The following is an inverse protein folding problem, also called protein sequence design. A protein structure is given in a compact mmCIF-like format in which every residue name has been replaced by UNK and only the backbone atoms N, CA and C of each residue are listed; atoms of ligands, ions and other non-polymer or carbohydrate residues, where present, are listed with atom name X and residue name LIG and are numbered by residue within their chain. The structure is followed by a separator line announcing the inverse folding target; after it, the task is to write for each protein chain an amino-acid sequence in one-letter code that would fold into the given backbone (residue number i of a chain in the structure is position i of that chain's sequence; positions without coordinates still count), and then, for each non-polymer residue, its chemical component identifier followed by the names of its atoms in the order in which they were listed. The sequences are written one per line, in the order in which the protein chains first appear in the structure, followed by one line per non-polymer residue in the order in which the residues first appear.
data_IF_128865043791
#
_entry.id   IF_128865043791
#
_cell.length_a   1.000
_cell.length_b   1.000
_cell.length_c   1.000
_cell.angle_alpha   90.00
_cell.angle_beta   90.00
_cell.angle_gamma   90.00
#
_symmetry.space_group_name_H-M   'P 1'
#
loop_
_entity.id
_entity.type
_entity.pdbx_description
1 polymer ?
#
# COMPACT_ATOMS: atom_id res chain seq x y z
N UNK A 1 -27.42 16.57 -42.25
CA UNK A 1 -28.73 17.25 -42.20
C UNK A 1 -28.94 16.70 -40.48
N UNK A 2 -29.54 17.94 -40.01
CA UNK A 2 -29.16 18.76 -38.86
C UNK A 2 -29.60 18.28 -37.66
N UNK A 3 -29.14 18.69 -36.57
CA UNK A 3 -29.23 19.22 -35.11
C UNK A 3 -29.10 18.34 -33.80
N UNK A 4 -29.04 19.44 -32.98
CA UNK A 4 -29.29 20.46 -31.98
C UNK A 4 -28.68 20.17 -30.85
N UNK A 5 -28.24 21.41 -30.20
CA UNK A 5 -27.49 22.43 -29.24
C UNK A 5 -27.63 21.13 -27.62
N UNK A 6 -26.51 21.94 -26.86
CA UNK A 6 -25.98 23.27 -26.19
C UNK A 6 -27.06 23.70 -25.61
N UNK A 7 -26.69 23.27 -23.74
CA UNK A 7 -27.88 23.81 -22.70
C UNK A 7 -27.65 23.69 -21.33
N UNK A 8 -27.71 24.13 -20.43
CA UNK A 8 -26.32 24.45 -19.37
C UNK A 8 -26.11 23.60 -18.29
N UNK A 9 -24.80 24.40 -17.92
CA UNK A 9 -24.13 23.67 -16.59
C UNK A 9 -24.89 24.63 -15.38
N UNK A 10 -25.28 23.94 -14.44
CA UNK A 10 -25.79 24.74 -13.08
C UNK A 10 -24.54 24.47 -11.59
N UNK A 11 -24.29 25.66 -11.74
CA UNK A 11 -23.37 25.69 -10.27
C UNK A 11 -23.92 27.20 -10.09
N UNK A 12 -24.06 27.35 -8.76
CA UNK A 12 -23.78 26.60 -7.49
C UNK A 12 -24.87 27.12 -6.31
N UNK A 13 -25.40 26.46 -5.55
CA UNK A 13 -25.76 26.70 -4.38
C UNK A 13 -24.96 26.89 -3.24
N UNK A 14 -24.98 28.10 -2.41
CA UNK A 14 -24.27 28.46 -1.24
C UNK A 14 -25.58 27.90 -0.35
N UNK A 15 -25.36 26.83 0.56
CA UNK A 15 -26.32 26.60 1.60
C UNK A 15 -25.39 26.14 3.47
N UNK A 16 -26.05 27.27 4.00
CA UNK A 16 -25.05 27.30 5.13
C UNK A 16 -25.52 26.45 6.32
N UNK A 17 -24.54 26.00 7.34
CA UNK A 17 -24.76 26.00 8.64
C UNK A 17 -25.16 24.49 8.82
N UNK A 18 -24.26 23.94 9.23
CA UNK A 18 -24.20 23.32 10.75
C UNK A 18 -22.68 23.11 11.07
N UNK A 19 -22.49 23.51 12.26
CA UNK A 19 -21.10 23.74 13.30
C UNK A 19 -21.10 22.71 13.52
N UNK A 20 -19.23 21.93 13.93
CA UNK A 20 -19.28 20.57 14.54
C UNK A 20 -19.54 20.89 16.52
N UNK A 21 -20.06 20.13 16.49
CA UNK A 21 -20.65 19.87 18.35
C UNK A 21 -19.21 19.35 18.41
N UNK A 22 -18.93 20.44 19.54
CA UNK A 22 -17.75 20.50 20.60
C UNK A 22 -17.98 19.00 21.65
N UNK A 23 -17.00 18.31 21.42
CA UNK A 23 -17.06 16.98 21.90
C UNK A 23 -16.21 17.15 23.07
N UNK A 24 -16.30 17.70 24.23
CA UNK A 24 -16.67 17.41 26.22
C UNK A 24 -15.34 17.54 25.95
N UNK A 25 -14.25 18.15 26.64
CA UNK A 25 -13.70 18.39 28.01
C UNK A 25 -12.96 17.52 28.94
N UNK A 26 -11.62 17.06 28.02
CA UNK A 26 -11.44 16.10 29.23
C UNK A 26 -10.52 16.75 30.59
N UNK A 27 -11.38 16.64 31.51
CA UNK A 27 -11.09 16.90 33.01
C UNK A 27 -9.48 16.52 33.39
N UNK A 28 -8.75 17.25 33.43
CA UNK A 28 -7.37 17.15 34.11
C UNK A 28 -8.08 16.98 35.52
N UNK A 29 -7.93 15.70 36.29
CA UNK A 29 -7.31 15.37 37.92
C UNK A 29 -5.80 14.84 38.43
N UNK A 30 -5.04 15.47 38.13
CA UNK A 30 -4.02 15.37 38.63
C UNK A 30 -4.97 15.10 40.38
N UNK A 31 -4.18 13.42 40.72
CA UNK A 31 -4.32 13.62 41.80
C UNK A 31 -2.85 12.43 42.77
N UNK A 32 -1.61 13.63 42.85
CA UNK A 32 -0.20 13.21 43.59
C UNK A 32 -0.56 12.52 44.91
N UNK A 33 -0.71 10.83 45.05
CA UNK A 33 -0.29 10.56 46.42
C UNK A 33 0.78 9.94 46.82
N UNK A 34 1.70 9.99 47.03
CA UNK A 34 2.87 9.20 47.17
C UNK A 34 2.65 8.21 48.31
N UNK A 35 2.89 6.92 48.19
CA UNK A 35 3.75 6.27 48.46
C UNK A 35 3.25 4.30 49.13
N UNK A 36 4.02 4.12 48.31
CA UNK A 36 4.31 2.26 48.42
C UNK A 36 5.23 1.64 47.34
N UNK A 37 6.29 1.17 47.63
CA UNK A 37 7.00 0.09 46.95
C UNK A 37 6.64 -0.49 45.99
N UNK A 38 8.02 -0.87 45.22
CA UNK A 38 8.41 -1.69 44.22
C UNK A 38 7.98 -2.05 42.91
N UNK A 39 7.90 -0.99 42.17
CA UNK A 39 8.08 -0.86 40.86
C UNK A 39 9.03 -2.22 40.37
N UNK A 40 8.66 -3.23 40.03
CA UNK A 40 9.05 -4.21 38.86
C UNK A 40 9.04 -3.22 37.45
N UNK A 41 9.83 -2.70 37.22
CA UNK A 41 9.70 -1.93 35.57
C UNK A 41 10.07 -3.33 34.74
N UNK A 42 9.23 -4.39 34.23
CA UNK A 42 9.72 -4.93 33.45
C UNK A 42 9.57 -4.00 32.34
N UNK A 43 11.01 -3.56 32.01
CA UNK A 43 11.69 -2.67 30.99
C UNK A 43 10.92 -3.94 30.00
N UNK A 44 9.73 -3.85 28.84
CA UNK A 44 9.80 -4.40 27.49
C UNK A 44 10.87 -3.59 26.68
N UNK A 45 11.30 -4.33 26.86
CA UNK A 45 12.40 -4.41 25.35
C UNK A 45 11.93 -4.94 24.33
N UNK A 46 11.42 -3.39 23.18
CA UNK A 46 10.42 -3.82 22.25
C UNK A 46 11.64 -4.84 21.47
N UNK A 47 11.67 -5.54 20.69
CA UNK A 47 12.72 -6.12 19.76
C UNK A 47 12.86 -4.96 18.75
N UNK A 48 13.87 -4.48 19.22
CA UNK A 48 14.71 -3.49 18.16
C UNK A 48 14.84 -4.77 17.23
N UNK A 49 13.58 -4.17 16.15
CA UNK A 49 13.46 -5.01 14.56
C UNK A 49 14.63 -4.57 14.08
N UNK A 50 15.93 -5.33 13.99
CA UNK A 50 17.34 -5.31 13.47
C UNK A 50 17.26 -4.39 12.17
N UNK A 51 17.56 -3.38 11.89
CA UNK A 51 17.75 -2.89 10.61
C UNK A 51 18.69 -3.49 9.91
N UNK A 52 18.03 -4.09 9.03
CA UNK A 52 18.73 -5.30 7.98
C UNK A 52 20.15 -4.56 7.48
N UNK A 53 20.95 -4.13 7.81
CA UNK A 53 22.34 -3.46 7.45
C UNK A 53 22.68 -4.22 5.72
N UNK A 54 21.42 -4.52 4.76
CA UNK A 54 22.06 -4.79 3.65
C UNK A 54 22.12 -3.15 2.76
N UNK A 55 22.62 -3.02 1.59
CA UNK A 55 22.53 -2.11 0.72
C UNK A 55 20.93 -1.69 0.03
N UNK A 56 20.16 -1.07 -0.03
CA UNK A 56 19.02 -0.95 -0.76
C UNK A 56 18.89 -2.09 -1.63
N UNK A 57 18.95 -2.57 -1.80
CA UNK A 57 18.65 -4.00 -2.52
C UNK A 57 17.82 -3.87 -3.49
N UNK A 58 17.59 -2.81 -4.77
CA UNK A 58 15.96 -3.45 -5.16
C UNK A 58 16.25 -2.61 -6.76
N UNK A 59 15.25 -2.58 -7.81
CA UNK A 59 15.21 -1.67 -8.76
C UNK A 59 14.16 -0.30 -8.67
N UNK A 60 14.31 0.72 -8.46
CA UNK A 60 13.84 1.81 -8.92
C UNK A 60 12.57 2.16 -9.93
N UNK A 61 11.64 2.47 -9.75
CA UNK A 61 10.94 2.99 -10.84
C UNK A 61 9.21 3.26 -11.15
N UNK A 62 8.77 3.52 -11.78
CA UNK A 62 7.37 3.78 -11.95
C UNK A 62 6.09 2.36 -11.52
N UNK A 63 5.17 2.57 -10.50
CA UNK A 63 4.31 1.26 -10.54
C UNK A 63 2.67 2.11 -10.78
N UNK A 64 2.36 1.43 -11.22
CA UNK A 64 0.68 1.72 -11.66
C UNK A 64 -0.28 0.50 -11.59
N UNK A 65 -1.18 0.53 -11.47
CA UNK A 65 -2.55 -0.66 -11.03
C UNK A 65 -3.30 -0.65 -12.20
N UNK A 66 -4.22 -2.05 -11.66
CA UNK A 66 -4.91 -2.72 -12.33
C UNK A 66 -5.81 -3.00 -11.96
N UNK A 67 -7.41 -2.87 -12.24
CA UNK A 67 -8.92 -3.81 -11.58
C UNK A 67 -8.99 -4.66 -12.96
N UNK A 68 -8.36 -5.79 -12.68
CA UNK A 68 -9.25 -6.93 -13.43
C UNK A 68 -10.51 -8.06 -12.61
N UNK A 69 -11.45 -8.16 -13.83
CA UNK A 69 -12.89 -8.74 -13.23
C UNK A 69 -11.61 -10.36 -12.47
N UNK A 70 -12.60 -10.72 -11.50
CA UNK A 70 -12.38 -11.72 -10.83
C UNK A 70 -12.25 -13.47 -11.92
N UNK A 71 -11.81 -14.19 -11.74
CA UNK A 71 -11.75 -15.44 -12.51
C UNK A 71 -11.01 -15.04 -14.16
N UNK A 72 -10.28 -13.74 -14.35
CA UNK A 72 -9.58 -13.89 -15.34
C UNK A 72 -8.45 -14.43 -15.51
N UNK A 73 -8.18 -15.32 -16.56
CA UNK A 73 -6.08 -15.91 -16.38
C UNK A 73 -5.66 -14.68 -16.97
N UNK A 74 -4.44 -14.98 -16.16
CA UNK A 74 -3.09 -14.29 -16.06
C UNK A 74 -1.92 -14.71 -17.27
N UNK A 75 -1.34 -14.24 -17.32
CA UNK A 75 0.41 -15.11 -18.07
C UNK A 75 0.81 -16.36 -17.35
N UNK A 76 0.88 -16.13 -16.00
CA UNK A 76 1.19 -17.72 -15.71
C UNK A 76 0.03 -18.57 -15.51
N UNK A 77 -1.35 -18.50 -16.54
CA UNK A 77 -2.29 -19.31 -15.99
C UNK A 77 -3.59 -19.29 -14.63
N UNK A 78 -2.85 -18.88 -14.10
CA UNK A 78 -3.73 -18.81 -12.55
C UNK A 78 -4.58 -17.71 -12.89
N UNK A 79 -5.96 -17.66 -12.49
CA UNK A 79 -7.26 -17.06 -12.56
C UNK A 79 -7.22 -16.04 -11.33
N UNK A 80 -7.03 -14.62 -11.59
CA UNK A 80 -6.90 -13.14 -11.15
C UNK A 80 -8.09 -13.44 -9.85
N UNK A 81 -7.50 -12.98 -8.52
CA UNK A 81 -8.69 -13.05 -7.36
C UNK A 81 -8.01 -11.42 -6.91
N UNK A 82 -9.55 -11.04 -6.50
CA UNK A 82 -9.72 -10.08 -5.29
C UNK A 82 -9.16 -9.95 -4.08
N UNK A 83 -8.81 -11.07 -3.69
CA UNK A 83 -8.01 -11.94 -2.48
C UNK A 83 -6.71 -11.55 -2.05
N UNK A 84 -6.28 -11.91 -3.66
CA UNK A 84 -4.90 -12.59 -3.85
C UNK A 84 -3.88 -10.90 -3.66
N UNK A 85 -2.77 -10.33 -3.34
CA UNK A 85 -1.67 -9.38 -3.29
C UNK A 85 -1.12 -9.92 -4.38
N UNK A 86 -1.23 -9.58 -5.79
CA UNK A 86 -0.39 -10.11 -7.21
C UNK A 86 0.12 -8.76 -7.80
N UNK A 87 0.96 -9.37 -8.77
CA UNK A 87 1.81 -8.19 -10.08
C UNK A 87 1.55 -8.81 -11.26
N UNK A 88 2.18 -7.91 -12.15
CA UNK A 88 2.43 -8.00 -13.45
C UNK A 88 3.87 -7.64 -13.35
N UNK A 89 5.14 -7.97 -13.85
CA UNK A 89 6.30 -7.95 -14.20
C UNK A 89 6.71 -8.23 -15.45
N UNK A 90 7.75 -7.19 -15.76
CA UNK A 90 8.58 -7.58 -17.26
C UNK A 90 9.23 -9.27 -17.10
N UNK A 91 10.30 -9.18 -16.33
CA UNK A 91 11.14 -10.47 -16.06
C UNK A 91 11.41 -11.59 -15.13
N UNK A 92 10.62 -10.85 -13.91
CA UNK A 92 10.76 -11.88 -12.65
C UNK A 92 10.15 -12.99 -13.05
N UNK A 93 11.09 -14.52 -12.31
CA UNK A 93 10.04 -15.55 -12.54
C UNK A 93 8.06 -15.95 -11.79
N UNK A 94 7.45 -16.26 -12.82
CA UNK A 94 6.30 -16.26 -11.86
C UNK A 94 5.84 -17.19 -10.46
N UNK A 95 5.78 -16.81 -9.73
CA UNK A 95 5.59 -16.76 -8.01
C UNK A 95 6.33 -16.11 -7.22
N UNK A 96 7.36 -15.67 -7.95
CA UNK A 96 8.32 -14.77 -6.91
C UNK A 96 7.78 -13.58 -6.34
N UNK A 97 8.30 -13.93 -4.54
CA UNK A 97 7.51 -12.73 -4.33
C UNK A 97 8.16 -11.67 -3.65
N UNK A 98 7.97 -10.48 -3.83
CA UNK A 98 8.27 -9.00 -4.60
C UNK A 98 7.65 -8.03 -3.39
N UNK A 99 8.79 -7.40 -2.56
CA UNK A 99 8.37 -6.20 -1.67
C UNK A 99 8.42 -4.63 -2.50
N UNK A 100 7.21 -4.11 -2.54
CA UNK A 100 6.81 -3.11 -3.55
C UNK A 100 6.94 -2.09 -2.36
N UNK A 101 7.69 -1.10 -2.26
CA UNK A 101 7.69 0.27 -1.02
C UNK A 101 7.05 1.52 -2.04
N UNK A 102 6.21 2.40 -1.78
CA UNK A 102 5.87 3.36 -2.23
C UNK A 102 6.69 4.83 -1.88
N UNK A 103 7.68 5.26 -2.40
CA UNK A 103 8.67 5.62 -2.04
C UNK A 103 8.01 7.14 -1.55
N UNK A 104 7.04 8.15 -1.77
CA UNK A 104 6.12 9.49 -1.24
C UNK A 104 5.80 8.93 0.00
N UNK A 105 5.53 7.70 0.40
CA UNK A 105 4.53 7.37 1.85
C UNK A 105 5.00 6.45 2.62
N UNK A 106 6.04 5.71 2.05
CA UNK A 106 6.78 4.69 2.79
C UNK A 106 6.08 3.46 2.94
N UNK A 107 4.64 3.29 2.72
CA UNK A 107 4.03 1.97 2.42
C UNK A 107 4.70 1.15 1.90
N UNK A 108 4.80 -0.17 2.28
CA UNK A 108 5.01 -1.18 1.62
C UNK A 108 4.04 -2.66 1.41
N UNK A 109 4.06 -3.11 0.88
CA UNK A 109 3.17 -4.70 0.37
C UNK A 109 4.51 -5.63 -0.47
N UNK A 110 3.90 -6.58 0.18
CA UNK A 110 4.83 -7.88 -0.74
C UNK A 110 3.67 -8.55 -1.70
N UNK A 111 3.66 -9.06 -3.26
CA UNK A 111 3.08 -9.47 -3.94
C UNK A 111 3.77 -10.38 -4.41
N UNK A 112 2.87 -11.44 -5.26
CA UNK A 112 3.18 -12.39 -6.00
C UNK A 112 3.21 -12.33 -7.41
N UNK A 113 3.92 -12.44 -8.14
CA UNK A 113 4.41 -12.46 -9.82
C UNK A 113 3.53 -13.14 -10.28
N UNK A 114 2.32 -12.88 -11.03
CA UNK A 114 1.76 -14.12 -11.69
C UNK A 114 0.99 -13.28 -12.86
N UNK A 115 1.63 -12.04 -13.55
CA UNK A 115 1.24 -12.20 -14.39
C UNK A 115 2.41 -10.91 -15.33
N UNK A 116 2.40 -10.59 -16.87
CA UNK A 116 3.57 -9.93 -17.47
C UNK A 116 3.27 -9.07 -18.04
N UNK A 117 4.22 -7.72 -18.31
CA UNK A 117 3.99 -6.50 -18.69
C UNK A 117 4.68 -5.52 -16.98
N UNK A 118 4.37 -4.41 -17.20
CA UNK A 118 4.17 -3.64 -18.07
C UNK A 118 5.03 -3.71 -19.49
N UNK A 119 4.54 -3.69 -20.62
CA UNK A 119 5.67 -3.80 -21.67
C UNK A 119 5.99 -2.29 -21.94
N UNK A 120 5.72 -1.16 -21.97
CA UNK A 120 5.68 0.04 -22.11
C UNK A 120 6.00 1.13 -21.57
N UNK A 121 6.76 2.04 -21.68
CA UNK A 121 6.70 3.38 -20.94
C UNK A 121 8.12 2.79 -19.76
N UNK A 122 7.75 3.62 -18.74
CA UNK A 122 8.85 3.89 -17.76
C UNK A 122 8.68 2.93 -16.37
N UNK A 123 7.13 2.24 -16.54
CA UNK A 123 6.47 1.45 -15.60
C UNK A 123 7.82 -0.01 -15.15
N UNK A 124 7.74 -0.39 -13.73
CA UNK A 124 8.44 -1.31 -13.77
C UNK A 124 7.83 -2.60 -13.32
N UNK A 125 6.54 -2.20 -12.56
CA UNK A 125 5.33 -2.96 -12.10
C UNK A 125 3.64 -2.56 -12.38
N UNK A 126 2.90 -3.40 -12.73
CA UNK A 126 1.78 -3.25 -12.64
C UNK A 126 1.37 -4.13 -10.85
N UNK A 127 0.55 -3.66 -9.78
CA UNK A 127 -0.23 -4.22 -8.96
C UNK A 127 -1.63 -4.26 -8.65
N UNK A 128 -1.86 -5.38 -8.49
CA UNK A 128 -3.66 -5.52 -8.47
C UNK A 128 -4.22 -4.43 -7.61
N UNK A 129 -5.41 -4.04 -7.73
CA UNK A 129 -6.28 -3.00 -6.71
C UNK A 129 -6.10 -2.95 -5.53
N UNK A 130 -5.76 -3.79 -5.20
CA UNK A 130 -5.52 -4.70 -3.48
C UNK A 130 -4.40 -3.91 -3.21
N UNK A 131 -3.53 -4.28 -3.69
CA UNK A 131 -2.41 -3.90 -3.43
C UNK A 131 -1.86 -3.02 -3.59
N UNK A 132 -2.34 -2.13 -5.32
CA UNK A 132 -2.40 -0.52 -4.49
C UNK A 132 -3.27 0.59 -3.74
N UNK A 133 -4.29 0.10 -2.92
CA UNK A 133 -4.71 0.30 -1.87
C UNK A 133 -3.90 0.35 -0.55
N UNK A 134 -3.33 -0.96 -0.56
CA UNK A 134 -2.46 -0.87 0.77
C UNK A 134 -1.23 0.41 0.48
N UNK A 135 -0.82 0.49 -0.99
CA UNK A 135 0.58 1.18 -0.74
C UNK A 135 0.18 2.66 -1.27
N UNK A 136 -1.62 3.04 -1.48
CA UNK A 136 -1.38 4.09 -1.03
C UNK A 136 -1.64 5.05 -2.35
N UNK A 137 -2.11 3.67 -3.83
CA UNK A 137 -1.78 4.69 -4.84
C UNK A 137 -3.15 4.54 -5.88
N UNK A 138 -3.89 4.24 -5.11
CA UNK A 138 -5.36 4.48 -5.49
C UNK A 138 -6.32 5.64 -6.19
N UNK A 139 -5.19 6.75 -5.42
CA UNK A 139 -6.24 8.22 -5.97
C UNK A 139 -4.99 8.97 -6.90
N UNK A 140 -3.40 8.43 -6.74
CA UNK A 140 -2.58 8.84 -7.54
C UNK A 140 -2.38 8.05 -8.48
N UNK A 141 -2.89 7.07 -9.32
CA UNK A 141 -2.70 6.22 -10.35
C UNK A 141 -1.54 5.33 -10.30
N UNK A 142 -0.76 6.18 -10.73
CA UNK A 142 0.99 6.08 -10.41
C UNK A 142 2.06 6.49 -8.82
N UNK A 143 3.18 6.27 -9.16
CA UNK A 143 4.04 6.36 -7.76
C UNK A 143 5.54 5.83 -8.15
N UNK A 144 6.13 6.46 -7.85
CA UNK A 144 7.70 5.68 -7.58
C UNK A 144 7.55 4.84 -6.74
N UNK A 145 8.13 3.69 -6.79
CA UNK A 145 8.33 2.40 -6.49
C UNK A 145 9.51 2.10 -6.02
N UNK A 146 10.24 1.14 -4.96
CA UNK A 146 11.15 0.26 -4.64
C UNK A 146 10.90 -0.97 -4.94
N UNK A 147 11.16 -1.97 -5.31
CA UNK A 147 10.60 -3.34 -6.03
C UNK A 147 11.81 -4.44 -5.68
N UNK A 148 11.97 -5.28 -4.82
CA UNK A 148 12.99 -5.98 -3.70
C UNK A 148 12.55 -6.92 -3.56
N UNK A 149 13.32 -8.40 -4.13
CA UNK A 149 13.30 -9.58 -4.46
C UNK A 149 13.34 -10.13 -2.58
N UNK A 150 11.94 -10.84 -2.35
CA UNK A 150 11.97 -11.55 -0.44
C UNK A 150 12.71 -12.49 -1.17
N UNK A 151 13.85 -12.86 -0.70
CA UNK A 151 14.38 -14.39 -0.27
C UNK A 151 14.12 -14.68 1.03
N UNK A 152 13.54 -16.22 1.16
CA UNK A 152 13.49 -16.55 2.16
C UNK A 152 15.14 -17.22 2.81
N UNK A 153 15.65 -16.87 3.86
CA UNK A 153 16.87 -17.53 4.13
C UNK A 153 15.81 -18.80 4.47
N UNK A 154 16.20 -20.16 4.29
CA UNK A 154 16.21 -20.69 5.38
C UNK A 154 16.88 -20.94 6.57
N UNK A 155 16.52 -20.53 7.56
CA UNK A 155 17.81 -21.24 8.24
C UNK A 155 17.32 -22.59 9.02
N UNK A 156 18.48 -23.03 8.08
CA UNK A 156 18.83 -24.59 8.55
C UNK A 156 19.23 -25.07 10.52
N UNK A 157 18.20 -25.49 10.58
CA UNK A 157 18.17 -25.82 11.49
C UNK A 157 19.36 -27.10 11.78
N UNK A 158 20.56 -26.78 12.59
CA UNK A 158 21.60 -27.48 13.10
C UNK A 158 21.16 -28.62 13.88
#
# INVERSE_FOLDING_TARGET
MPGTAIGPSPEPQNGDSRKPVFSRVARIAALSILLGGLSLTASAAEPHRAKPKHKPTGQIGQASWYDYKDGRKTASGQKTSDKALTAAHRTAPFGSKLRVTNMRNGKSVIVVVNDRGPFHGKRIIDVNRRAAQKLGLIQSGVAEVRVERVVQVAENAD
#
